data_IF_470732418025
#
_entry.id   IF_470732418025
#
_cell.length_a   1.000
_cell.length_b   1.000
_cell.length_c   1.000
_cell.angle_alpha   90.00
_cell.angle_beta   90.00
_cell.angle_gamma   90.00
#
_symmetry.space_group_name_H-M   'P 1'
#
loop_
_entity.id
_entity.type
_entity.pdbx_description
1 polymer ?
#
# COMPACT_ATOMS: atom_id res chain seq x y z
N UNK A 1 23.14 -60.59 20.65
CA UNK A 1 23.92 -59.84 19.83
C UNK A 1 23.44 -58.78 18.77
N UNK A 2 21.92 -57.81 19.32
CA UNK A 2 21.40 -57.29 18.40
C UNK A 2 21.75 -55.61 18.77
N UNK A 3 22.99 -55.20 17.78
CA UNK A 3 23.18 -53.79 17.97
C UNK A 3 21.73 -52.90 17.27
N UNK A 4 21.17 -52.32 18.43
CA UNK A 4 20.73 -50.77 18.33
C UNK A 4 20.84 -49.58 18.02
N UNK A 5 20.74 -49.15 16.55
CA UNK A 5 21.57 -48.00 15.81
C UNK A 5 20.12 -47.10 16.55
N UNK A 6 21.39 -46.16 16.87
CA UNK A 6 20.69 -44.83 17.06
C UNK A 6 20.37 -43.90 16.10
N UNK A 7 19.18 -43.12 15.73
CA UNK A 7 18.93 -42.35 14.40
C UNK A 7 19.42 -40.81 15.80
N UNK A 8 20.30 -40.96 14.86
CA UNK A 8 20.56 -39.31 15.49
C UNK A 8 20.25 -38.18 14.63
N UNK A 9 19.00 -37.45 14.92
CA UNK A 9 18.12 -36.35 14.45
C UNK A 9 19.01 -35.14 14.59
N UNK A 10 19.75 -34.51 13.68
CA UNK A 10 20.52 -33.45 14.05
C UNK A 10 19.07 -32.62 13.48
N UNK A 11 18.76 -31.44 14.22
CA UNK A 11 18.15 -30.14 14.38
C UNK A 11 19.33 -29.31 13.80
N UNK A 12 18.75 -28.77 12.42
CA UNK A 12 19.54 -27.50 11.44
C UNK A 12 19.16 -26.40 11.90
N UNK A 13 19.68 -25.82 13.05
CA UNK A 13 19.11 -24.04 13.32
C UNK A 13 19.46 -23.63 12.32
N UNK A 14 18.64 -23.15 11.17
CA UNK A 14 19.11 -22.08 10.16
C UNK A 14 19.02 -21.13 11.48
N UNK A 15 20.08 -20.23 10.70
CA UNK A 15 20.62 -19.18 11.00
C UNK A 15 19.24 -18.08 9.90
N UNK A 16 18.32 -17.34 11.29
CA UNK A 16 18.05 -16.63 10.12
C UNK A 16 18.38 -15.75 10.04
N UNK A 17 18.38 -14.58 8.79
CA UNK A 17 19.21 -13.59 8.32
C UNK A 17 19.03 -12.61 9.59
N UNK A 18 19.45 -11.55 9.66
CA UNK A 18 19.09 -10.54 10.71
C UNK A 18 18.41 -9.16 9.84
N UNK A 19 16.74 -9.67 10.12
CA UNK A 19 15.78 -8.74 9.96
C UNK A 19 16.03 -7.37 10.07
N UNK A 20 16.92 -6.80 9.39
CA UNK A 20 16.28 -5.31 10.18
C UNK A 20 14.80 -5.18 10.50
N UNK A 21 14.65 -5.05 11.25
CA UNK A 21 13.31 -4.68 11.81
C UNK A 21 12.86 -3.21 11.26
N UNK A 22 12.05 -2.60 10.55
CA UNK A 22 11.77 -1.35 10.30
C UNK A 22 10.51 -0.60 11.35
N UNK A 23 11.28 -1.17 12.48
CA UNK A 23 10.52 -0.19 13.72
C UNK A 23 10.54 0.92 13.16
N UNK A 24 9.38 2.16 12.97
CA UNK A 24 9.00 3.38 12.60
C UNK A 24 10.74 3.73 13.90
N UNK A 25 11.28 4.60 12.88
CA UNK A 25 12.42 4.97 13.92
C UNK A 25 12.04 6.60 14.18
N UNK A 26 12.61 6.74 15.00
CA UNK A 26 11.96 7.77 16.45
C UNK A 26 12.16 9.11 15.73
N UNK A 27 10.79 9.55 15.27
CA UNK A 27 10.26 10.73 14.33
C UNK A 27 10.91 12.37 14.77
N UNK A 28 11.07 12.98 14.50
CA UNK A 28 11.17 14.75 14.41
C UNK A 28 9.59 15.18 15.09
N UNK A 29 10.07 16.43 15.34
CA UNK A 29 9.70 17.27 16.43
C UNK A 29 8.08 17.96 15.86
N UNK A 30 7.06 17.44 15.73
CA UNK A 30 5.35 17.76 15.91
C UNK A 30 4.74 16.11 15.34
N UNK A 31 4.47 15.16 16.75
CA UNK A 31 3.65 14.24 16.17
C UNK A 31 2.04 14.90 15.66
N UNK A 32 1.29 14.14 15.05
CA UNK A 32 0.12 14.42 14.37
C UNK A 32 -0.69 14.12 15.50
N UNK A 33 -1.75 14.95 15.64
CA UNK A 33 -2.91 15.09 16.53
C UNK A 33 -3.66 13.44 16.40
N UNK A 34 -4.42 13.27 16.88
CA UNK A 34 -5.43 12.02 16.57
C UNK A 34 -6.33 12.56 15.51
N UNK A 35 -6.98 13.61 15.57
CA UNK A 35 -7.61 14.78 14.72
C UNK A 35 -6.96 14.89 13.32
N UNK A 36 -5.79 14.72 13.45
CA UNK A 36 -5.20 15.03 11.63
C UNK A 36 -5.20 13.77 11.26
N UNK A 37 -5.11 12.57 12.02
CA UNK A 37 -4.95 11.48 11.69
C UNK A 37 -6.00 10.33 11.59
N UNK A 38 -7.44 11.15 12.06
CA UNK A 38 -8.36 10.81 11.30
C UNK A 38 -9.14 11.51 10.15
N UNK A 39 -8.82 12.84 10.56
CA UNK A 39 -9.11 13.73 8.78
C UNK A 39 -7.81 13.09 7.89
N UNK A 40 -6.66 12.33 8.02
CA UNK A 40 -5.71 12.07 7.08
C UNK A 40 -7.05 10.68 6.63
N UNK A 41 -7.18 9.33 7.23
CA UNK A 41 -8.22 8.63 7.17
C UNK A 41 -9.40 8.95 6.28
N UNK A 42 -10.60 10.21 6.63
CA UNK A 42 -11.29 10.67 5.80
C UNK A 42 -11.04 10.66 4.80
N UNK A 43 -9.87 11.68 4.16
CA UNK A 43 -9.54 12.20 3.29
C UNK A 43 -9.01 11.22 2.38
N UNK A 44 -8.36 10.15 2.73
CA UNK A 44 -8.51 8.71 2.17
C UNK A 44 -9.82 8.11 1.90
N UNK A 45 -10.86 7.96 2.43
CA UNK A 45 -12.12 7.10 2.50
C UNK A 45 -12.89 8.17 1.70
N UNK A 46 -12.64 9.19 1.65
CA UNK A 46 -13.63 10.59 0.61
C UNK A 46 -13.20 10.40 -1.09
N UNK A 47 -11.85 9.85 -1.32
CA UNK A 47 -11.32 9.50 -2.31
C UNK A 47 -11.27 8.15 -2.88
N UNK A 48 -11.39 6.86 -2.22
CA UNK A 48 -11.96 5.48 -2.54
C UNK A 48 -13.51 5.77 -2.82
N UNK A 49 -14.15 6.62 -2.10
CA UNK A 49 -15.84 6.77 -2.14
C UNK A 49 -16.05 7.56 -3.29
N UNK A 50 -15.25 8.35 -3.76
CA UNK A 50 -15.39 9.05 -4.85
C UNK A 50 -15.13 8.15 -6.36
N UNK A 51 -13.90 7.50 -6.32
CA UNK A 51 -13.55 6.31 -7.00
C UNK A 51 -14.53 5.35 -7.35
N UNK A 52 -15.36 4.65 -6.22
CA UNK A 52 -15.92 3.92 -6.54
C UNK A 52 -17.21 4.29 -7.37
N UNK A 53 -17.48 5.28 -6.64
CA UNK A 53 -19.10 5.59 -7.00
C UNK A 53 -18.86 6.58 -8.63
N UNK A 54 -17.63 6.89 -9.30
CA UNK A 54 -17.13 7.91 -10.29
C UNK A 54 -17.37 5.96 -11.57
N UNK A 55 -16.37 5.32 -11.13
CA UNK A 55 -16.22 4.06 -12.04
C UNK A 55 -17.65 3.21 -12.30
N UNK A 56 -18.36 2.71 -11.10
CA UNK A 56 -19.46 2.33 -11.18
C UNK A 56 -20.56 2.94 -12.20
N UNK A 57 -20.57 4.41 -12.31
CA UNK A 57 -21.89 5.25 -12.74
C UNK A 57 -20.75 5.04 -14.45
N UNK A 58 -19.91 5.36 -15.07
CA UNK A 58 -19.12 5.12 -16.01
C UNK A 58 -18.88 4.05 -16.42
N UNK A 59 -18.51 2.45 -15.74
CA UNK A 59 -18.44 1.66 -16.42
C UNK A 59 -19.92 0.71 -15.76
N UNK A 60 -20.33 0.13 -17.17
CA UNK A 60 -21.90 -0.79 -17.25
C UNK A 60 -21.21 -2.36 -16.79
N UNK A 61 -22.19 -2.86 -16.25
CA UNK A 61 -22.17 -4.31 -16.14
C UNK A 61 -21.54 -4.72 -17.38
N UNK A 62 -22.22 -4.37 -19.16
CA UNK A 62 -21.78 -5.15 -20.03
C UNK A 62 -20.28 -4.91 -20.17
N UNK A 63 -20.04 -3.76 -19.97
CA UNK A 63 -18.17 -3.13 -20.15
C UNK A 63 -17.67 -3.95 -19.38
N UNK A 64 -17.85 -4.48 -18.01
CA UNK A 64 -17.12 -5.52 -17.41
C UNK A 64 -16.76 -6.82 -18.33
N UNK A 65 -18.31 -7.45 -18.66
CA UNK A 65 -18.05 -8.62 -19.14
C UNK A 65 -17.43 -8.55 -20.29
N UNK A 66 -17.72 -7.80 -20.87
CA UNK A 66 -16.91 -7.40 -22.65
C UNK A 66 -14.77 -7.40 -22.15
N UNK A 67 -14.40 -7.02 -21.09
CA UNK A 67 -13.13 -7.16 -20.20
C UNK A 67 -13.03 -8.33 -19.90
N UNK A 68 -13.77 -9.21 -20.26
CA UNK A 68 -13.77 -10.93 -19.44
C UNK A 68 -14.18 -10.92 -17.98
N UNK A 69 -14.36 -9.96 -16.90
CA UNK A 69 -14.36 -9.95 -15.54
C UNK A 69 -15.84 -11.17 -15.26
N UNK A 70 -15.77 -11.32 -14.20
CA UNK A 70 -16.45 -12.56 -13.58
C UNK A 70 -17.51 -11.48 -13.57
N UNK A 71 -18.56 -12.21 -13.78
CA UNK A 71 -20.12 -11.63 -14.19
C UNK A 71 -20.61 -11.50 -12.49
N UNK A 72 -19.92 -11.93 -11.39
CA UNK A 72 -20.78 -11.47 -9.83
C UNK A 72 -19.84 -10.07 -9.50
N UNK A 73 -18.58 -9.98 -10.54
CA UNK A 73 -17.61 -8.72 -9.71
C UNK A 73 -17.96 -7.63 -9.94
N UNK A 74 -19.07 -7.35 -10.37
CA UNK A 74 -19.49 -5.14 -10.25
C UNK A 74 -20.32 -5.52 -9.29
N UNK A 75 -21.06 -6.69 -8.59
CA UNK A 75 -22.01 -6.75 -7.77
C UNK A 75 -21.35 -6.34 -6.04
N UNK A 76 -20.08 -7.23 -6.41
CA UNK A 76 -19.20 -6.90 -4.79
C UNK A 76 -18.50 -5.05 -4.91
N UNK A 77 -18.14 -4.90 -6.24
CA UNK A 77 -17.67 -3.69 -6.14
C UNK A 77 -18.73 -2.30 -5.73
N UNK A 78 -20.40 -2.74 -6.25
CA UNK A 78 -21.47 -2.02 -5.46
C UNK A 78 -21.40 -1.84 -3.99
N UNK A 79 -21.57 -2.81 -2.98
CA UNK A 79 -20.98 -3.23 -1.72
C UNK A 79 -19.72 -2.40 -1.29
N UNK A 80 -18.20 -2.75 -2.00
CA UNK A 80 -17.26 -2.20 -1.37
C UNK A 80 -17.49 -0.32 -1.46
N UNK A 81 -18.30 0.06 -2.75
CA UNK A 81 -19.05 1.70 -2.42
C UNK A 81 -19.58 2.01 -1.49
N UNK A 82 -20.21 0.72 -0.90
CA UNK A 82 -21.48 1.26 0.41
C UNK A 82 -20.79 1.17 1.40
N UNK A 83 -19.97 0.36 1.55
CA UNK A 83 -18.77 0.28 2.13
C UNK A 83 -17.76 1.47 2.73
N UNK A 84 -17.19 1.85 1.59
CA UNK A 84 -16.43 3.57 1.69
C UNK A 84 -17.16 4.58 2.30
N UNK A 85 -18.38 4.75 1.20
CA UNK A 85 -19.38 5.72 1.85
C UNK A 85 -20.00 5.36 3.34
N UNK A 86 -20.04 4.27 4.11
CA UNK A 86 -20.07 3.89 5.55
C UNK A 86 -19.36 4.76 6.31
N UNK A 87 -17.84 3.78 5.78
CA UNK A 87 -16.68 4.17 6.52
C UNK A 87 -16.33 5.96 6.69
N UNK A 88 -16.72 6.74 5.65
CA UNK A 88 -16.99 8.09 5.44
C UNK A 88 -17.92 8.68 6.47
N UNK A 89 -19.32 8.20 6.45
CA UNK A 89 -20.37 8.96 7.30
C UNK A 89 -19.69 8.62 8.56
N UNK A 90 -19.01 7.51 8.95
CA UNK A 90 -18.92 7.10 10.25
C UNK A 90 -17.70 8.39 10.60
N UNK A 91 -16.39 7.89 10.20
CA UNK A 91 -15.22 9.37 10.44
C UNK A 91 -16.25 10.13 10.44
N UNK A 92 -16.37 11.15 9.38
CA UNK A 92 -17.58 12.55 9.85
C UNK A 92 -18.14 12.53 11.25
N UNK A 93 -18.71 11.76 11.56
CA UNK A 93 -19.23 11.65 12.65
C UNK A 93 -18.63 11.53 14.00
N UNK A 94 -17.41 10.81 13.92
CA UNK A 94 -16.16 10.82 15.34
C UNK A 94 -15.63 11.92 15.25
N UNK A 95 -15.26 12.47 14.10
CA UNK A 95 -14.71 13.77 14.06
C UNK A 95 -15.50 14.65 14.51
N UNK A 96 -16.94 15.35 14.01
CA UNK A 96 -17.53 16.59 13.98
C UNK A 96 -17.34 17.20 13.21
N UNK A 97 -17.33 18.45 13.51
CA UNK A 97 -16.99 19.86 13.21
C UNK A 97 -16.11 20.05 12.82
N UNK A 98 -14.68 19.28 12.79
CA UNK A 98 -13.50 19.36 12.23
C UNK A 98 -13.08 18.33 10.72
N UNK A 99 -14.22 17.37 10.73
CA UNK A 99 -14.55 16.89 9.26
C UNK A 99 -14.34 17.61 8.48
N UNK A 100 -12.88 17.41 7.48
CA UNK A 100 -12.35 17.05 6.03
C UNK A 100 -13.64 17.15 5.27
N UNK A 101 -13.62 18.18 4.31
CA UNK A 101 -14.60 17.89 3.46
C UNK A 101 -13.99 17.16 2.12
N UNK A 102 -15.19 16.18 1.31
CA UNK A 102 -14.43 15.35 0.24
C UNK A 102 -13.28 16.95 -1.28
N UNK A 103 -12.64 16.19 -1.58
CA UNK A 103 -11.80 16.94 -2.87
C UNK A 103 -12.17 16.97 -4.25
N UNK A 104 -11.90 17.40 -5.03
CA UNK A 104 -12.25 17.07 -6.48
C UNK A 104 -10.72 16.50 -6.83
N UNK A 105 -11.70 15.38 -7.35
CA UNK A 105 -10.65 13.83 -8.36
C UNK A 105 -10.57 14.00 -9.68
N UNK A 106 -9.67 12.93 -9.87
CA UNK A 106 -9.19 12.78 -11.45
C UNK A 106 -8.86 11.61 -11.26
N UNK A 107 -9.02 10.48 -11.57
CA UNK A 107 -8.60 9.12 -11.72
C UNK A 107 -8.23 8.65 -13.18
N UNK A 108 -7.26 8.37 -13.27
CA UNK A 108 -6.54 7.91 -14.49
C UNK A 108 -7.32 6.43 -14.93
N UNK A 109 -8.02 5.81 -14.77
CA UNK A 109 -9.24 4.71 -15.08
C UNK A 109 -9.24 4.94 -16.96
N UNK A 110 -9.15 3.97 -17.52
CA UNK A 110 -10.03 4.21 -18.96
C UNK A 110 -10.54 3.19 -19.82
N UNK A 111 -10.57 2.20 -18.43
CA UNK A 111 -11.64 1.11 -19.18
C UNK A 111 -11.60 0.32 -17.44
N UNK A 112 -12.74 -0.60 -17.89
CA UNK A 112 -13.31 -2.05 -16.50
C UNK A 112 -11.80 -2.09 -15.96
N UNK A 113 -10.78 -2.50 -16.84
CA UNK A 113 -9.61 -3.61 -16.44
C UNK A 113 -8.34 -2.50 -15.17
N UNK A 114 -8.54 -1.13 -16.03
CA UNK A 114 -7.65 -0.05 -14.96
C UNK A 114 -8.47 0.25 -13.98
N UNK A 115 -9.83 0.05 -13.79
CA UNK A 115 -10.80 -0.14 -12.94
C UNK A 115 -10.42 -0.60 -11.25
N UNK A 116 -10.24 -1.94 -12.08
CA UNK A 116 -9.99 -3.14 -11.35
C UNK A 116 -8.53 -3.22 -10.56
N UNK A 117 -7.45 -2.68 -11.32
CA UNK A 117 -5.75 -2.36 -10.47
C UNK A 117 -5.87 -1.12 -9.87
N UNK A 118 -6.70 -0.27 -10.71
CA UNK A 118 -6.46 0.87 -9.30
C UNK A 118 -7.64 0.74 -7.98
N UNK A 119 -8.52 -0.16 -8.20
CA UNK A 119 -8.91 -0.50 -7.01
C UNK A 119 -8.33 -1.70 -6.61
N UNK A 120 -7.76 -2.33 -6.67
CA UNK A 120 -6.21 -3.09 -6.41
C UNK A 120 -5.53 -2.36 -5.52
N UNK A 121 -4.77 -1.20 -6.27
CA UNK A 121 -3.93 -0.65 -5.28
C UNK A 121 -4.56 0.56 -4.18
N UNK A 122 -5.56 1.13 -4.31
CA UNK A 122 -6.48 1.62 -3.35
C UNK A 122 -6.62 1.37 -2.13
N UNK A 123 -7.16 0.02 -2.32
CA UNK A 123 -7.20 -0.81 -1.37
C UNK A 123 -5.99 -1.17 -0.03
N UNK A 124 -5.10 -1.74 -0.47
CA UNK A 124 -3.97 -1.80 -0.61
C UNK A 124 -2.93 -0.86 0.11
N UNK A 125 -3.47 0.27 -0.54
CA UNK A 125 -2.85 1.46 0.83
C UNK A 125 -3.38 1.84 1.08
N UNK A 126 -4.85 1.50 1.65
CA UNK A 126 -5.95 2.13 2.46
C UNK A 126 -5.41 1.07 4.20
N UNK A 127 -4.98 -0.36 3.51
CA UNK A 127 -4.25 -1.02 4.24
C UNK A 127 -2.64 -0.86 5.11
N UNK A 128 -2.19 -0.28 4.09
CA UNK A 128 -1.38 0.32 4.43
C UNK A 128 -1.48 1.52 5.52
N UNK A 129 -2.22 2.80 5.21
CA UNK A 129 -2.21 3.35 5.88
C UNK A 129 -2.61 3.54 7.34
N UNK A 130 -3.79 2.58 7.38
CA UNK A 130 -5.00 2.37 8.83
C UNK A 130 -3.35 1.69 9.77
N UNK A 131 -2.70 0.68 8.80
CA UNK A 131 -2.07 0.01 9.89
C UNK A 131 -0.77 0.83 10.19
N UNK A 132 0.05 1.53 9.57
CA UNK A 132 1.17 2.15 9.55
C UNK A 132 1.14 3.75 10.43
N UNK A 133 -0.57 4.28 10.48
CA UNK A 133 -1.44 5.21 11.39
C UNK A 133 -1.23 4.48 12.34
N UNK A 134 -1.36 3.77 12.88
CA UNK A 134 -2.10 2.79 13.99
C UNK A 134 -1.36 3.29 15.44
N UNK A 135 -0.23 3.47 15.52
CA UNK A 135 0.78 4.10 16.75
C UNK A 135 0.47 5.73 16.85
N UNK A 136 -0.37 6.07 16.19
CA UNK A 136 -0.68 8.14 16.42
C UNK A 136 -2.19 7.77 17.55
N UNK A 137 -2.88 6.53 17.34
CA UNK A 137 -4.14 6.21 17.71
C UNK A 137 -3.66 5.98 19.51
N UNK A 138 -4.35 6.76 20.86
CA UNK A 138 -4.29 6.52 21.35
C UNK A 138 -5.27 5.46 21.96
N UNK A 139 -6.76 6.92 22.10
CA UNK A 139 -8.03 6.32 22.37
C UNK A 139 -8.41 5.33 21.57
N UNK A 140 -9.00 4.54 22.49
CA UNK A 140 -9.50 2.72 22.53
C UNK A 140 -10.80 3.01 21.58
N UNK A 141 -11.37 4.02 21.63
CA UNK A 141 -12.79 3.33 20.33
C UNK A 141 -12.20 3.87 18.90
N UNK A 142 -11.36 4.55 18.64
CA UNK A 142 -10.17 5.07 17.60
C UNK A 142 -9.75 3.84 17.25
N UNK A 143 -8.89 3.65 17.88
CA UNK A 143 -7.98 2.18 17.82
C UNK A 143 -8.98 0.59 17.39
N UNK A 144 -10.01 0.82 17.95
CA UNK A 144 -11.14 0.06 17.67
C UNK A 144 -11.70 -0.21 16.58
N UNK A 145 -12.20 1.08 15.84
CA UNK A 145 -12.54 1.42 14.87
C UNK A 145 -11.82 1.54 13.88
N UNK A 146 -10.76 1.67 13.80
CA UNK A 146 -9.64 2.08 12.90
C UNK A 146 -8.88 0.50 12.84
N UNK A 147 -8.98 -0.50 13.77
CA UNK A 147 -8.71 -1.81 13.43
C UNK A 147 -9.74 -2.82 12.61
N UNK A 148 -10.95 -2.43 12.92
CA UNK A 148 -12.35 -2.69 12.29
C UNK A 148 -12.37 -2.59 10.76
N UNK A 149 -12.36 -1.48 10.24
CA UNK A 149 -11.92 -0.82 9.01
C UNK A 149 -10.96 -1.61 8.46
N UNK A 150 -9.77 -1.66 8.56
CA UNK A 150 -8.57 -2.15 8.32
C UNK A 150 -8.85 -3.49 7.89
N UNK A 151 -9.20 -4.28 8.77
CA UNK A 151 -9.72 -5.63 8.53
C UNK A 151 -10.90 -5.79 7.39
N UNK A 152 -11.47 -4.91 7.03
CA UNK A 152 -12.53 -4.82 6.03
C UNK A 152 -11.92 -4.64 4.32
N UNK A 153 -10.68 -3.40 4.59
CA UNK A 153 -9.99 -3.09 3.52
C UNK A 153 -8.88 -4.14 3.15
N UNK A 154 -8.35 -4.91 4.09
CA UNK A 154 -7.73 -5.86 3.58
C UNK A 154 -8.20 -6.75 2.98
N UNK A 155 -9.46 -7.64 3.02
CA UNK A 155 -10.64 -8.39 2.88
C UNK A 155 -11.44 -7.97 1.20
N UNK A 156 -11.42 -6.44 0.92
CA UNK A 156 -11.78 -6.20 -0.12
C UNK A 156 -10.41 -6.14 -1.34
N UNK A 157 -9.11 -5.71 -0.99
CA UNK A 157 -7.87 -5.80 -1.80
C UNK A 157 -7.44 -7.68 -1.82
N UNK A 158 -7.89 -8.58 -1.00
CA UNK A 158 -7.68 -9.87 -0.99
C UNK A 158 -8.42 -10.22 -1.82
N UNK A 159 -9.93 -9.89 -2.06
CA UNK A 159 -11.04 -10.65 -2.65
C UNK A 159 -11.13 -9.80 -3.93
N UNK A 160 -10.30 -8.52 -4.46
CA UNK A 160 -9.89 -8.29 -5.79
C UNK A 160 -8.57 -8.72 -6.56
N UNK A 161 -7.60 -8.99 -5.79
CA UNK A 161 -6.05 -9.75 -6.32
C UNK A 161 -6.43 -10.93 -6.63
N UNK A 162 -7.14 -11.74 -5.65
CA UNK A 162 -7.61 -12.96 -5.67
C UNK A 162 -8.42 -13.92 -6.50
N UNK A 163 -9.65 -13.36 -5.60
CA UNK A 163 -10.70 -14.01 -7.06
C UNK A 163 -11.00 -13.58 -8.14
N UNK A 164 -10.61 -12.26 -8.51
CA UNK A 164 -11.10 -11.47 -9.68
C UNK A 164 -9.66 -11.40 -10.21
N UNK A 165 -8.73 -11.31 -9.86
CA UNK A 165 -7.61 -11.22 -10.71
C UNK A 165 -6.86 -12.60 -10.93
N UNK A 166 -7.36 -13.61 -10.25
CA UNK A 166 -7.17 -15.03 -9.82
C UNK A 166 -5.09 -15.03 -9.37
N UNK A 167 -4.82 -13.81 -8.76
CA UNK A 167 -3.62 -13.78 -8.38
C UNK A 167 -3.66 -14.05 -6.39
N UNK A 168 -2.49 -13.38 -5.84
CA UNK A 168 -2.26 -14.03 -4.28
C UNK A 168 -3.53 -13.36 -3.58
N UNK A 169 -3.71 -13.70 -2.52
CA UNK A 169 -4.80 -13.63 -1.25
C UNK A 169 -4.06 -12.48 -0.26
N UNK A 170 -2.91 -12.40 0.01
CA UNK A 170 -2.55 -11.52 0.85
C UNK A 170 -0.80 -11.71 0.21
N UNK A 171 0.01 -10.72 0.52
CA UNK A 171 1.40 -10.37 0.33
C UNK A 171 2.36 -11.31 0.83
N UNK A 172 2.42 -11.00 2.25
CA UNK A 172 3.74 -11.67 3.06
C UNK A 172 2.80 -11.85 4.57
N UNK A 173 3.68 -12.58 5.22
CA UNK A 173 2.74 -13.28 6.43
C UNK A 173 2.50 -11.83 7.22
N UNK A 174 2.73 -10.58 7.05
CA UNK A 174 2.57 -9.24 7.10
C UNK A 174 2.13 -8.15 6.12
N UNK A 175 1.24 -7.28 6.18
CA UNK A 175 0.82 -6.15 5.39
C UNK A 175 1.99 -5.51 5.84
N UNK A 176 2.21 -4.39 4.98
CA UNK A 176 3.43 -3.40 5.24
C UNK A 176 2.52 -2.20 5.06
N UNK A 177 2.61 -1.50 6.81
CA UNK A 177 2.65 -0.22 7.25
C UNK A 177 3.48 0.68 6.56
N UNK A 178 2.98 1.92 6.00
CA UNK A 178 3.32 2.78 5.88
C UNK A 178 3.33 4.08 6.47
N UNK A 179 4.11 5.11 6.41
CA UNK A 179 4.45 6.12 6.72
C UNK A 179 3.06 7.49 6.31
N UNK A 180 2.86 8.12 6.54
CA UNK A 180 1.89 9.56 5.99
C UNK A 180 2.33 9.61 5.07
N UNK A 181 3.34 10.27 4.64
CA UNK A 181 4.44 10.80 3.66
C UNK A 181 3.80 9.92 2.66
N UNK A 182 4.62 8.59 2.59
CA UNK A 182 4.44 7.35 1.52
C UNK A 182 3.37 7.36 1.27
N UNK A 183 2.06 7.01 2.36
CA UNK A 183 0.69 7.27 1.85
C UNK A 183 0.10 7.90 1.22
N UNK A 184 0.50 9.20 1.44
CA UNK A 184 0.10 10.74 0.24
C UNK A 184 0.88 10.33 -0.54
N UNK A 185 2.09 9.90 -0.94
CA UNK A 185 2.85 10.39 -2.06
C UNK A 185 1.93 8.87 -3.27
N UNK A 186 1.28 8.05 -2.61
CA UNK A 186 0.52 7.16 -3.60
C UNK A 186 -0.79 7.73 -4.16
N UNK A 187 -1.53 8.54 -3.19
CA UNK A 187 -2.70 8.69 -2.99
C UNK A 187 -3.15 9.99 -3.53
N UNK A 188 -2.17 11.14 -3.47
CA UNK A 188 -2.30 12.02 -4.01
C UNK A 188 -2.27 12.76 -5.41
N UNK A 189 -1.83 11.76 -6.33
CA UNK A 189 -1.75 12.18 -7.94
C UNK A 189 -3.34 12.26 -8.31
N UNK A 190 -4.21 11.53 -7.77
CA UNK A 190 -5.29 11.88 -8.26
C UNK A 190 -6.63 13.14 -7.46
N UNK A 191 -5.57 13.69 -6.81
CA UNK A 191 -6.33 14.80 -6.01
C UNK A 191 -6.44 16.40 -6.87
N UNK A 192 -7.60 16.83 -7.61
CA UNK A 192 -7.49 18.19 -7.93
C UNK A 192 -7.22 19.11 -7.32
N UNK A 193 -8.30 19.28 -6.56
CA UNK A 193 -7.89 20.44 -5.32
C UNK A 193 -8.78 19.79 -4.76
N UNK A 194 -9.04 20.41 -2.94
CA UNK A 194 -9.56 20.51 -1.98
C UNK A 194 -10.41 21.91 -1.66
N UNK A 195 -11.26 21.84 -1.02
CA UNK A 195 -11.97 23.04 -0.15
C UNK A 195 -11.09 23.84 0.57
N UNK A 196 -10.81 25.05 0.45
CA UNK A 196 -9.89 25.62 1.34
C UNK A 196 -9.82 25.96 3.18
N UNK A 197 -10.90 25.29 3.19
CA UNK A 197 -11.53 25.52 4.59
C UNK A 197 -11.25 24.09 5.32
N UNK A 198 -10.49 23.14 4.48
CA UNK A 198 -9.98 21.47 4.75
C UNK A 198 -8.89 22.30 5.98
N UNK A 199 -8.65 21.34 7.14
CA UNK A 199 -7.76 21.35 7.71
C UNK A 199 -6.25 20.88 6.79
N UNK A 200 -5.30 21.21 7.19
CA UNK A 200 -4.13 21.32 6.68
C UNK A 200 -3.43 20.06 7.25
N UNK A 201 -3.33 18.80 6.17
CA UNK A 201 -2.79 17.39 6.73
C UNK A 201 -1.42 17.58 6.95
N UNK A 202 -0.31 16.98 7.94
CA UNK A 202 0.81 16.95 8.38
C UNK A 202 1.77 15.90 7.43
N UNK A 203 1.53 16.32 5.84
CA UNK A 203 1.77 15.21 4.77
C UNK A 203 2.40 16.15 3.77
N UNK A 204 3.31 15.43 3.06
CA UNK A 204 3.85 15.97 1.71
C UNK A 204 4.33 14.83 1.08
N UNK A 205 3.84 14.95 -0.51
CA UNK A 205 4.13 14.19 -0.79
C UNK A 205 5.70 14.01 -1.51
N UNK A 206 6.71 13.17 -1.77
CA UNK A 206 7.63 12.97 -2.40
C UNK A 206 7.56 12.75 -4.00
N UNK A 207 8.71 13.65 -4.38
CA UNK A 207 9.26 12.96 -6.07
C UNK A 207 8.14 11.61 -6.39
N UNK A 208 7.95 11.91 -7.38
CA UNK A 208 7.11 10.68 -8.10
C UNK A 208 8.21 9.07 -8.36
N UNK A 209 8.20 8.72 -7.86
CA UNK A 209 9.84 7.05 -8.78
C UNK A 209 8.57 5.94 -9.20
N UNK A 210 9.41 6.00 -10.59
CA UNK A 210 8.75 5.03 -11.56
C UNK A 210 9.37 4.15 -11.56
N UNK A 211 8.86 2.33 -12.11
CA UNK A 211 9.68 1.45 -12.93
C UNK A 211 8.89 0.98 -13.99
N UNK A 212 9.39 0.35 -14.71
CA UNK A 212 8.98 -0.55 -16.36
C UNK A 212 8.28 -1.22 -15.78
N UNK A 213 7.10 -1.17 -16.89
CA UNK A 213 6.19 -1.87 -16.96
C UNK A 213 6.61 -3.23 -17.09
N UNK A 214 6.02 -4.35 -16.42
CA UNK A 214 6.45 -5.60 -16.04
C UNK A 214 7.85 -5.89 -15.34
N UNK A 215 8.02 -5.18 -14.80
CA UNK A 215 9.60 -5.32 -13.68
C UNK A 215 9.06 -6.50 -13.20
N UNK A 216 10.12 -7.44 -12.81
CA UNK A 216 10.13 -8.60 -11.92
C UNK A 216 11.31 -9.02 -11.25
N UNK A 217 10.86 -9.62 -9.85
CA UNK A 217 12.24 -10.12 -8.79
C UNK A 217 13.07 -10.65 -9.56
N UNK A 218 14.32 -10.17 -9.46
CA UNK A 218 15.86 -10.83 -9.76
C UNK A 218 16.18 -9.86 -10.91
N UNK A 219 15.26 -9.25 -11.67
CA UNK A 219 16.08 -8.34 -12.98
C UNK A 219 16.91 -7.00 -12.87
N UNK A 220 17.76 -6.49 -13.51
CA UNK A 220 18.20 -5.29 -13.15
C UNK A 220 17.05 -4.35 -14.10
N UNK A 221 17.09 -3.16 -13.38
CA UNK A 221 15.29 -2.35 -14.22
C UNK A 221 16.32 -0.80 -13.90
N UNK A 222 15.76 -0.09 -15.08
CA UNK A 222 16.08 1.01 -15.21
C UNK A 222 14.90 2.48 -14.24
N UNK A 223 14.60 3.04 -13.36
CA UNK A 223 14.44 3.46 -12.58
C UNK A 223 14.27 4.92 -12.86
N UNK A 224 13.02 5.98 -13.08
CA UNK A 224 12.95 7.76 -12.72
C UNK A 224 12.34 8.05 -11.88
N UNK A 225 12.64 9.57 -11.51
CA UNK A 225 12.27 10.29 -10.30
C UNK A 225 12.85 11.27 -10.96
N UNK A 226 12.08 12.21 -10.64
CA UNK A 226 12.49 14.22 -10.82
C UNK A 226 12.57 14.78 -8.97
N UNK A 227 14.35 14.56 -8.76
CA UNK A 227 14.78 14.61 -7.87
C UNK A 227 16.18 14.98 -7.72
N UNK A 228 16.78 16.52 -7.54
CA UNK A 228 18.39 16.65 -7.17
C UNK A 228 18.74 16.04 -6.22
N UNK A 229 20.28 15.77 -6.28
CA UNK A 229 20.45 14.38 -5.56
C UNK A 229 22.26 14.60 -5.01
N UNK A 230 22.72 14.25 -4.36
CA UNK A 230 24.15 13.79 -4.03
C UNK A 230 24.67 12.48 -3.47
N UNK A 231 25.60 12.10 -3.21
CA UNK A 231 26.02 10.40 -2.72
C UNK A 231 25.36 9.66 -3.26
N UNK A 232 25.67 8.71 -2.28
CA UNK A 232 25.55 7.07 -3.26
C UNK A 232 23.99 6.92 -2.75
N UNK A 233 22.89 6.59 -3.50
CA UNK A 233 21.83 6.22 -3.35
C UNK A 233 21.47 4.57 -3.29
N UNK A 234 20.41 4.41 -2.46
CA UNK A 234 19.32 3.13 -2.61
C UNK A 234 17.99 2.97 -3.01
N UNK A 235 17.29 1.87 -3.73
CA UNK A 235 16.24 1.65 -3.20
C UNK A 235 15.64 0.36 -2.14
N UNK A 236 14.85 1.08 -1.31
CA UNK A 236 14.61 0.18 -0.32
C UNK A 236 13.31 -0.14 -0.58
N UNK A 237 12.96 -1.81 -0.82
CA UNK A 237 12.26 -2.37 -1.13
C UNK A 237 11.34 -2.38 0.01
N UNK A 238 10.22 -2.02 0.21
CA UNK A 238 9.25 -2.16 1.67
C UNK A 238 8.33 -3.28 1.84
N UNK A 239 8.39 -4.17 2.28
CA UNK A 239 7.40 -5.44 2.11
C UNK A 239 7.27 -6.07 3.74
N UNK A 240 5.94 -5.84 4.14
CA UNK A 240 5.41 -6.50 5.40
C UNK A 240 6.17 -5.31 6.56
N UNK A 241 6.71 -5.92 7.14
CA UNK A 241 7.52 -5.28 8.43
C UNK A 241 9.01 -4.85 8.14
N UNK A 242 9.32 -5.27 6.92
CA UNK A 242 10.89 -4.60 6.46
C UNK A 242 10.89 -4.08 5.37
N UNK A 243 12.55 -4.02 4.96
CA UNK A 243 12.99 -3.22 3.93
C UNK A 243 14.15 -3.99 3.25
N UNK A 244 14.26 -4.20 2.10
CA UNK A 244 15.25 -4.64 1.66
C UNK A 244 16.27 -3.59 0.59
N UNK A 245 17.39 -3.58 0.88
CA UNK A 245 18.08 -2.00 0.55
C UNK A 245 18.65 -2.39 -0.97
N UNK A 246 18.64 -1.85 -2.21
CA UNK A 246 19.81 -2.31 -3.03
C UNK A 246 20.29 -1.40 -3.89
N UNK A 247 21.73 -1.22 -4.11
CA UNK A 247 22.50 0.37 -4.41
C UNK A 247 21.79 0.25 -5.94
N UNK A 248 21.62 1.96 -6.11
CA UNK A 248 20.78 2.10 -7.14
C UNK A 248 22.54 2.73 -7.48
N UNK A 249 22.64 2.52 -9.08
CA UNK A 249 23.76 2.67 -10.25
C UNK A 249 23.65 4.38 -10.49
N UNK A 250 24.35 4.72 -10.76
CA UNK A 250 25.07 6.24 -11.75
C UNK A 250 24.02 6.51 -12.91
N UNK A 251 23.40 5.11 -13.44
CA UNK A 251 22.65 5.03 -14.85
C UNK A 251 21.31 4.88 -14.03
N UNK A 252 20.71 5.32 -12.62
CA UNK A 252 19.37 5.13 -12.33
C UNK A 252 18.88 3.34 -12.24
N UNK A 253 20.34 2.56 -12.36
CA UNK A 253 19.55 1.21 -12.43
C UNK A 253 19.62 0.20 -11.24
N UNK A 254 18.83 -0.55 -10.93
CA UNK A 254 18.78 -1.22 -9.91
C UNK A 254 18.23 -2.58 -9.92
N UNK A 255 18.89 -3.64 -8.71
CA UNK A 255 18.34 -4.91 -9.14
C UNK A 255 17.34 -4.91 -7.68
N UNK A 256 16.37 -5.34 -8.77
CA UNK A 256 15.14 -5.72 -7.66
C UNK A 256 15.21 -7.38 -7.30
N UNK A 257 15.59 -7.63 -5.49
CA UNK A 257 15.78 -8.44 -4.90
C UNK A 257 14.87 -9.38 -5.16
N UNK A 258 14.84 -10.70 -5.54
CA UNK A 258 14.39 -11.97 -6.35
C UNK A 258 13.55 -12.67 -5.14
N UNK A 259 13.68 -12.29 -3.82
CA UNK A 259 12.95 -12.89 -3.07
C UNK A 259 11.43 -11.94 -2.78
N UNK A 260 11.54 -11.01 -3.60
CA UNK A 260 10.19 -10.46 -3.12
C UNK A 260 8.75 -10.82 -3.78
N UNK A 261 7.39 -10.64 -3.05
CA UNK A 261 6.40 -11.53 -3.36
C UNK A 261 5.21 -10.24 -3.28
N UNK A 262 4.15 -10.85 -4.05
CA UNK A 262 3.11 -9.84 -3.33
C UNK A 262 3.45 -8.06 -3.67
N UNK A 263 2.67 -7.56 -2.99
CA UNK A 263 2.75 -5.99 -2.87
C UNK A 263 4.18 -5.54 -2.69
N UNK A 264 4.51 -4.80 -3.04
CA UNK A 264 5.87 -4.12 -2.48
C UNK A 264 5.88 -2.63 -2.81
N UNK A 265 6.29 -1.64 -1.85
CA UNK A 265 6.38 -0.12 -1.49
C UNK A 265 8.22 0.03 -1.53
N UNK A 266 9.05 0.40 -3.13
CA UNK A 266 10.19 0.77 -3.11
C UNK A 266 10.20 2.39 -2.95
N UNK A 267 11.02 2.87 -2.34
CA UNK A 267 11.64 4.01 -2.44
C UNK A 267 12.56 4.26 -2.29
N UNK A 268 13.29 5.59 -2.86
CA UNK A 268 14.96 6.12 -3.02
C UNK A 268 15.18 6.94 -1.88
N UNK A 269 16.08 6.42 -1.79
CA UNK A 269 17.18 6.83 -0.51
C UNK A 269 18.50 6.98 -0.23
N UNK A 270 18.90 8.13 0.39
CA UNK A 270 20.03 8.34 0.66
C UNK A 270 20.74 7.33 1.98
N UNK A 271 19.74 6.21 2.45
CA UNK A 271 20.34 5.54 3.38
C UNK A 271 20.08 4.00 3.12
N UNK A 272 21.00 3.17 3.72
CA UNK A 272 21.02 1.75 3.27
C UNK A 272 20.68 1.09 4.36
N UNK A 273 19.77 1.51 4.96
CA UNK A 273 19.43 0.91 6.54
C UNK A 273 18.30 1.52 6.75
N UNK A 274 17.82 2.33 6.63
CA UNK A 274 16.67 3.33 7.19
C UNK A 274 15.81 3.98 6.14
N UNK A 275 14.19 3.93 6.25
CA UNK A 275 13.54 4.14 5.64
C UNK A 275 12.52 5.41 6.37
N UNK A 276 13.14 6.60 6.36
CA UNK A 276 12.31 7.97 7.38
C UNK A 276 12.05 9.03 6.17
N UNK A 277 11.47 9.98 6.85
CA UNK A 277 11.11 11.17 5.89
C UNK A 277 12.60 12.07 5.59
N UNK A 278 13.32 12.02 6.37
CA UNK A 278 14.74 12.78 6.22
C UNK A 278 15.80 11.82 4.99
N UNK A 279 15.12 10.84 4.85
CA UNK A 279 16.76 10.18 3.89
C UNK A 279 15.66 9.55 3.04
N UNK A 280 14.71 9.84 2.86
CA UNK A 280 13.83 9.21 1.50
C UNK A 280 13.50 10.48 0.03
N UNK A 281 14.26 10.13 -1.01
CA UNK A 281 14.49 11.28 -1.92
C UNK A 281 13.43 10.78 -2.71
N UNK A 282 12.84 10.14 -3.48
CA UNK A 282 11.54 9.82 -4.18
C UNK A 282 10.46 8.16 -3.91
N UNK A 283 9.37 8.17 -4.09
CA UNK A 283 8.58 7.10 -4.21
C UNK A 283 7.53 7.21 -2.57
N UNK A 284 7.28 6.40 -2.31
CA UNK A 284 6.94 5.25 -3.01
C UNK A 284 6.73 4.84 -4.04
N UNK A 285 6.87 3.90 -4.93
CA UNK A 285 6.26 3.34 -6.24
C UNK A 285 5.29 2.41 -5.42
N UNK A 286 4.11 1.70 -6.54
CA UNK A 286 3.41 0.60 -6.09
C UNK A 286 3.98 -0.33 -7.06
N UNK A 287 4.34 -2.02 -6.87
CA UNK A 287 5.01 -3.07 -7.22
C UNK A 287 3.98 -4.07 -6.48
N UNK A 288 3.60 -4.75 -7.97
CA UNK A 288 3.17 -6.21 -7.34
C UNK A 288 3.53 -7.34 -8.13
N UNK A 289 4.02 -7.78 -7.36
CA UNK A 289 4.78 -9.20 -8.09
C UNK A 289 3.73 -10.36 -7.60
N UNK A 290 2.63 -10.85 -8.67
CA UNK A 290 1.67 -11.73 -8.49
C UNK A 290 2.51 -13.07 -8.03
N UNK A 291 1.90 -13.81 -7.32
CA UNK A 291 1.65 -15.43 -7.79
C UNK A 291 0.50 -15.70 -7.54
N UNK A 292 0.40 -16.97 -7.90
CA UNK A 292 -1.03 -17.83 -8.45
C UNK A 292 -1.96 -17.91 -6.43
N UNK A 293 -3.19 -17.95 -7.32
CA UNK A 293 -4.34 -18.21 -6.13
C UNK A 293 -4.28 -19.41 -5.81
N UNK A 294 -3.68 -20.21 -6.60
CA UNK A 294 -4.30 -21.84 -5.97
C UNK A 294 -3.08 -22.48 -5.24
N UNK A 295 -1.89 -21.80 -5.08
CA UNK A 295 -0.67 -21.93 -3.77
C UNK A 295 -0.26 -23.20 -4.31
N UNK A 296 -0.02 -23.11 -5.64
CA UNK A 296 0.88 -24.22 -6.46
C UNK A 296 2.39 -24.04 -6.30
N UNK A 297 2.86 -22.54 -6.58
CA UNK A 297 3.53 -22.17 -7.21
C UNK A 297 4.38 -20.87 -6.18
N UNK A 298 4.02 -21.59 -4.36
CA UNK A 298 4.23 -20.73 -3.41
C UNK A 298 5.93 -21.37 -3.35
N UNK A 299 7.22 -20.73 -3.50
CA UNK A 299 8.46 -21.13 -3.12
C UNK A 299 8.66 -21.90 -1.87
#
# INVERSE_FOLDING_TARGET
MKVTAASLTLLAVAALPELCVAVPAKRDSSTPTEIQILNFALTLEHLENAFYTQGLQKYTQQDFLDADLPTWARGRWNQIAQHESTHVSFLESVIGDQAVQPCTYSFPDTDPMSFVTTSFMLETVGVSAYSGAAHFLSNSDYITSSAAILAVEARQSAWINSAVLKANPWNTAFDTPLDLNHVWTLASGVIVSCPPSNMPLPVKAFPALSFPAGAQPGQTVQVSFNATTSGQLYVAFIAGLGATFAPLSSQMTVVIPSSLQGVVFPVVTSSDTMVTDNVTIAGPAFLSFHFNSDGVDEP
#
